data_IF_804290867747
#
_entry.id   IF_804290867747
#
_cell.length_a   1.000
_cell.length_b   1.000
_cell.length_c   1.000
_cell.angle_alpha   90.00
_cell.angle_beta   90.00
_cell.angle_gamma   90.00
#
_symmetry.space_group_name_H-M   'P 1'
#
loop_
_entity.id
_entity.type
_entity.pdbx_description
1 polymer ?
#
# COMPACT_ATOMS: atom_id res chain seq x y z
N UNK A 1 -14.93 -18.49 -8.65
CA UNK A 1 -15.37 -17.36 -7.23
C UNK A 1 -14.89 -16.18 -7.59
N UNK A 2 -15.14 -14.70 -7.97
CA UNK A 2 -14.56 -13.78 -7.81
C UNK A 2 -14.76 -13.43 -6.72
N UNK A 3 -13.49 -13.66 -5.93
CA UNK A 3 -12.89 -12.53 -4.66
C UNK A 3 -13.00 -11.44 -4.79
N UNK A 4 -14.00 -10.29 -4.69
CA UNK A 4 -14.08 -9.23 -4.54
C UNK A 4 -12.87 -8.60 -3.73
N UNK A 5 -11.72 -8.27 -4.34
CA UNK A 5 -10.71 -8.28 -3.13
C UNK A 5 -10.44 -6.17 -2.92
N UNK A 6 -11.02 -6.37 -1.93
CA UNK A 6 -11.17 -4.39 -1.28
C UNK A 6 -9.57 -3.94 -1.19
N UNK A 7 -9.18 -2.72 -1.41
CA UNK A 7 -7.70 -2.28 -0.97
C UNK A 7 -7.41 -3.10 -0.21
N UNK A 8 -8.35 -2.56 1.19
CA UNK A 8 -7.97 -2.61 2.68
C UNK A 8 -7.56 -4.33 3.18
N UNK A 9 -8.01 -5.10 2.42
CA UNK A 9 -7.92 -6.68 2.37
C UNK A 9 -6.87 -7.09 2.34
N UNK A 10 -6.00 -6.60 0.76
CA UNK A 10 -4.65 -6.71 1.13
C UNK A 10 -3.65 -6.35 1.97
N UNK A 11 -4.13 -5.29 2.97
CA UNK A 11 -3.16 -4.63 3.47
C UNK A 11 -3.36 -5.35 4.99
N UNK A 12 -2.34 -5.77 5.66
CA UNK A 12 -2.00 -6.88 6.65
C UNK A 12 -1.08 -5.70 7.96
N UNK A 13 -1.49 -6.17 9.21
CA UNK A 13 -1.33 -5.77 10.83
C UNK A 13 -0.04 -5.00 10.58
N UNK A 14 0.57 -4.11 10.65
CA UNK A 14 1.83 -3.14 11.14
C UNK A 14 2.99 -4.27 11.31
N UNK A 15 4.49 -4.22 10.48
CA UNK A 15 5.42 -4.73 11.11
C UNK A 15 5.59 -4.49 11.83
N UNK A 16 6.46 -2.96 11.40
CA UNK A 16 6.69 -1.49 12.56
C UNK A 16 5.49 -0.34 12.44
N UNK A 17 6.10 0.33 13.49
CA UNK A 17 4.97 1.80 13.98
C UNK A 17 5.04 2.32 12.38
N UNK A 18 3.79 2.70 11.79
CA UNK A 18 3.77 3.28 10.71
C UNK A 18 3.93 2.74 9.09
N UNK A 19 4.24 1.59 9.35
CA UNK A 19 4.20 0.76 8.07
C UNK A 19 3.48 -0.60 7.81
N UNK A 20 2.70 -0.49 7.18
CA UNK A 20 1.79 -2.02 6.78
C UNK A 20 2.34 -2.61 5.56
N UNK A 21 2.38 -3.89 5.87
CA UNK A 21 2.41 -4.85 4.40
C UNK A 21 1.21 -4.98 3.72
N UNK A 22 1.63 -4.59 2.18
CA UNK A 22 0.66 -5.21 0.89
C UNK A 22 1.05 -6.87 0.75
N UNK A 23 0.04 -7.29 0.51
CA UNK A 23 0.29 -8.81 0.04
C UNK A 23 -1.31 -9.22 -0.52
N UNK A 24 -1.03 -9.75 -2.00
CA UNK A 24 -1.79 -10.39 -2.18
C UNK A 24 -2.16 -11.82 -2.06
N UNK A 25 -3.26 -12.81 -1.92
CA UNK A 25 -2.82 -14.36 -1.89
C UNK A 25 -1.73 -15.04 -2.55
N UNK A 26 -0.79 -14.67 -3.26
CA UNK A 26 0.08 -15.14 -4.07
C UNK A 26 1.27 -14.34 -4.16
N UNK A 27 1.62 -13.22 -3.64
CA UNK A 27 2.71 -12.37 -3.75
C UNK A 27 2.79 -11.54 -2.94
N UNK A 28 3.94 -11.38 -1.86
CA UNK A 28 4.36 -9.70 -1.34
C UNK A 28 4.37 -9.11 -2.42
N UNK A 29 3.94 -7.75 -2.23
CA UNK A 29 3.76 -6.67 -3.03
C UNK A 29 4.81 -5.82 -2.51
N UNK A 30 5.01 -5.32 -1.08
CA UNK A 30 5.73 -4.39 -0.87
C UNK A 30 4.97 -4.26 0.71
N UNK A 31 5.20 -2.37 0.82
CA UNK A 31 4.35 -1.90 1.88
C UNK A 31 3.87 -0.77 1.48
N UNK A 32 2.65 -0.07 2.68
CA UNK A 32 2.41 1.39 2.81
C UNK A 32 3.22 1.58 3.94
N UNK A 33 3.87 3.18 3.74
CA UNK A 33 4.52 3.90 4.76
C UNK A 33 4.07 5.24 5.31
N UNK A 34 3.76 5.52 6.69
CA UNK A 34 3.50 6.75 6.93
C UNK A 34 4.88 7.30 6.89
N UNK A 35 4.32 9.04 5.87
CA UNK A 35 5.66 9.45 5.81
C UNK A 35 5.70 11.02 6.21
N UNK A 36 6.13 11.93 6.85
CA UNK A 36 6.04 13.27 6.78
C UNK A 36 6.46 14.12 5.71
N UNK A 37 5.79 14.56 4.33
CA UNK A 37 5.62 14.99 3.55
C UNK A 37 5.43 16.77 3.95
N UNK A 38 6.63 17.60 3.40
CA UNK A 38 5.83 18.89 3.11
C UNK A 38 5.11 18.99 4.72
N UNK A 39 5.42 18.62 5.66
CA UNK A 39 4.95 18.40 6.89
C UNK A 39 3.16 18.16 7.38
N UNK A 40 3.13 17.39 6.29
CA UNK A 40 1.56 16.45 6.90
C UNK A 40 2.41 15.40 6.55
N UNK A 41 1.46 14.19 7.40
CA UNK A 41 1.34 12.94 7.39
C UNK A 41 0.94 11.81 5.87
N UNK A 42 1.65 11.70 5.48
CA UNK A 42 1.36 11.27 4.01
C UNK A 42 1.39 9.63 3.99
N UNK A 43 0.55 8.81 3.43
CA UNK A 43 0.71 7.00 3.32
C UNK A 43 1.09 7.20 1.50
N UNK A 44 2.27 6.67 1.76
CA UNK A 44 3.12 6.01 0.94
C UNK A 44 3.19 4.51 0.43
N UNK A 45 2.97 3.86 -1.04
CA UNK A 45 2.83 3.06 -1.56
C UNK A 45 4.22 2.36 -1.80
N UNK A 46 5.49 1.66 -1.58
CA UNK A 46 6.74 1.52 -1.68
C UNK A 46 6.86 -0.30 -2.09
N UNK A 47 7.64 -0.55 -2.93
CA UNK A 47 7.72 -2.14 -3.61
C UNK A 47 8.21 -1.97 -2.83
N UNK A 48 8.63 -3.94 -2.95
CA UNK A 48 9.58 -4.51 -2.63
C UNK A 48 11.42 -4.04 -2.94
N UNK A 49 11.32 -3.59 -4.20
CA UNK A 49 12.88 -2.65 -4.65
C UNK A 49 12.64 -1.21 -4.26
N UNK A 50 11.78 -1.01 -3.57
CA UNK A 50 12.02 0.24 -2.55
C UNK A 50 11.49 1.48 -3.30
N UNK A 51 11.21 1.41 -4.65
CA UNK A 51 10.02 2.18 -5.52
C UNK A 51 8.99 3.12 -5.03
N UNK A 52 8.61 4.52 -4.72
CA UNK A 52 7.29 4.63 -4.36
C UNK A 52 6.71 4.95 -5.41
N UNK A 53 5.50 3.92 -5.52
CA UNK A 53 4.74 3.76 -6.83
C UNK A 53 3.42 4.76 -6.68
N UNK A 54 2.73 5.31 -5.70
CA UNK A 54 2.04 5.69 -5.67
C UNK A 54 1.70 6.28 -3.58
N UNK A 55 0.52 7.18 -3.28
CA UNK A 55 0.15 7.25 -2.07
C UNK A 55 -1.19 8.10 -2.06
N UNK A 56 -1.24 8.31 -0.31
CA UNK A 56 -2.79 9.31 -0.24
C UNK A 56 -2.84 9.81 1.15
N UNK A 57 -3.79 10.20 1.41
CA UNK A 57 -4.11 10.90 2.80
C UNK A 57 -4.30 10.12 3.89
N UNK A 58 -5.21 9.05 3.43
CA UNK A 58 -5.24 8.13 3.94
C UNK A 58 -4.57 6.10 3.80
N UNK A 59 -4.72 5.18 4.27
CA UNK A 59 -4.06 3.96 4.15
C UNK A 59 -5.05 3.33 3.51
N UNK A 60 -6.30 4.06 2.77
CA UNK A 60 -6.96 3.07 1.76
C UNK A 60 -7.01 3.84 0.57
N UNK A 61 -6.47 5.02 0.80
CA UNK A 61 -5.99 5.70 -0.51
C UNK A 61 -4.65 4.96 -1.21
N UNK A 62 -4.12 5.05 -0.38
CA UNK A 62 -2.30 4.37 -0.52
C UNK A 62 -2.78 2.63 -1.10
N UNK A 63 -3.72 2.26 -0.34
CA UNK A 63 -4.06 0.76 -1.33
C UNK A 63 -4.40 0.76 -2.16
N UNK A 64 -5.28 1.61 -2.58
CA UNK A 64 -6.01 1.72 -3.79
C UNK A 64 -5.15 1.94 -5.09
N UNK A 65 -4.20 3.17 -5.01
CA UNK A 65 -3.05 3.53 -5.38
C UNK A 65 -2.28 2.23 -5.91
N UNK A 66 -1.81 1.49 -4.56
CA UNK A 66 -1.02 0.39 -5.37
C UNK A 66 -1.70 -0.47 -6.26
N UNK A 67 -2.87 -0.95 -6.06
CA UNK A 67 -3.63 -1.64 -6.43
C UNK A 67 -4.05 -1.44 -8.07
N UNK A 68 -4.04 -0.26 -8.31
CA UNK A 68 -4.26 0.62 -9.73
C UNK A 68 -2.70 0.29 -10.61
N UNK A 69 -1.75 1.10 -9.67
CA UNK A 69 -0.70 0.57 -10.17
C UNK A 69 -0.30 -1.04 -11.06
N UNK A 70 -0.51 -1.90 -9.66
CA UNK A 70 -0.27 -3.34 -10.05
C UNK A 70 -1.15 -3.60 -11.38
N UNK A 71 -2.33 -3.44 -11.11
CA UNK A 71 -3.15 -3.74 -12.40
C UNK A 71 -2.66 -3.23 -13.88
N UNK A 72 -2.05 -1.93 -13.83
CA UNK A 72 -1.54 -1.19 -14.81
C UNK A 72 -0.14 -2.07 -15.63
N UNK A 73 0.51 -3.02 -14.84
CA UNK A 73 1.82 -3.40 -14.90
C UNK A 73 1.71 -5.22 -15.47
#
# INVERSE_FOLDING_TARGET
>A
MSHHWTPMSMVSRSILPGEWKVADRTEDLGWIRLVQYQGLPTYVCVTRDGWVVGGGDTLSDAARAFLTWRRSR
#
